data_IF_510387213680
#
_entry.id   IF_510387213680
#
_cell.length_a   1.000
_cell.length_b   1.000
_cell.length_c   1.000
_cell.angle_alpha   90.00
_cell.angle_beta   90.00
_cell.angle_gamma   90.00
#
_symmetry.space_group_name_H-M   'P 1'
#
loop_
_entity.id
_entity.type
_entity.pdbx_description
1 polymer ?
#
# COMPACT_ATOMS: atom_id res chain seq x y z
N UNK A 1 60.25 -21.94 43.50
CA UNK A 1 59.56 -22.56 42.38
C UNK A 1 58.72 -23.47 42.66
N UNK A 2 57.64 -23.36 42.60
CA UNK A 2 56.67 -24.11 42.80
C UNK A 2 55.39 -23.72 41.49
N UNK A 3 54.95 -24.86 40.74
CA UNK A 3 53.74 -24.82 39.57
C UNK A 3 52.35 -24.57 40.52
N UNK A 4 51.54 -23.97 39.80
CA UNK A 4 49.70 -23.51 40.22
C UNK A 4 49.85 -24.99 39.18
N UNK A 5 49.01 -25.41 40.26
CA UNK A 5 48.05 -26.59 40.13
C UNK A 5 46.25 -26.24 40.09
N UNK A 6 45.46 -26.08 39.15
CA UNK A 6 44.57 -25.77 39.05
C UNK A 6 43.47 -25.20 37.85
N UNK A 7 44.09 -26.26 36.68
CA UNK A 7 43.08 -25.46 35.71
C UNK A 7 42.26 -26.17 34.67
N UNK A 8 42.74 -28.12 35.29
CA UNK A 8 42.30 -29.22 34.17
C UNK A 8 41.12 -30.14 34.56
N UNK A 9 40.01 -29.45 34.81
CA UNK A 9 39.09 -30.22 35.39
C UNK A 9 37.06 -29.97 35.28
N UNK A 10 37.32 -29.13 33.66
CA UNK A 10 36.11 -29.37 32.79
C UNK A 10 35.72 -30.58 32.11
N UNK A 11 35.06 -31.66 32.72
CA UNK A 11 34.07 -32.33 31.50
C UNK A 11 33.28 -31.84 30.55
N UNK A 12 33.72 -32.33 29.37
CA UNK A 12 33.09 -31.58 28.16
C UNK A 12 31.47 -31.72 28.40
N UNK A 13 30.26 -30.69 28.37
CA UNK A 13 29.19 -31.21 28.43
C UNK A 13 29.00 -31.73 27.60
N UNK A 14 27.94 -32.90 27.35
CA UNK A 14 27.28 -33.67 26.17
C UNK A 14 26.21 -32.84 25.47
N UNK A 15 26.56 -32.36 24.55
CA UNK A 15 25.43 -31.65 23.87
C UNK A 15 23.94 -32.69 24.00
N UNK A 16 22.88 -31.97 24.74
CA UNK A 16 21.90 -32.36 24.48
C UNK A 16 21.10 -33.20 23.59
N UNK A 17 20.97 -34.39 22.98
CA UNK A 17 20.47 -35.07 21.85
C UNK A 17 18.85 -34.43 22.18
N UNK A 18 18.52 -33.40 21.73
CA UNK A 18 17.10 -33.34 21.56
C UNK A 18 16.59 -31.81 21.77
N UNK A 19 16.14 -31.66 20.05
CA UNK A 19 15.65 -30.37 20.03
C UNK A 19 15.68 -30.04 18.68
N UNK A 20 14.82 -31.26 17.87
CA UNK A 20 14.81 -31.71 16.34
C UNK A 20 14.44 -30.17 15.47
N UNK A 21 14.54 -29.27 14.77
CA UNK A 21 13.84 -28.69 13.86
C UNK A 21 14.44 -27.26 14.23
N UNK A 22 15.81 -26.76 14.04
CA UNK A 22 16.01 -25.28 13.24
C UNK A 22 16.54 -25.54 11.83
N UNK A 23 15.39 -25.99 11.26
CA UNK A 23 16.10 -26.51 9.76
C UNK A 23 15.03 -25.68 8.94
N UNK A 24 14.46 -25.06 9.64
CA UNK A 24 13.51 -23.95 8.88
C UNK A 24 13.49 -22.53 8.80
N UNK A 25 14.93 -22.29 7.84
CA UNK A 25 14.99 -20.91 7.26
C UNK A 25 15.30 -20.65 5.84
N UNK A 26 14.37 -20.30 5.61
CA UNK A 26 14.39 -20.02 3.85
C UNK A 26 14.53 -21.16 3.05
N UNK A 27 13.15 -21.71 2.51
CA UNK A 27 12.95 -21.85 1.38
C UNK A 27 12.62 -20.65 0.95
N UNK A 28 13.60 -20.07 -0.42
CA UNK A 28 12.91 -19.28 -1.57
C UNK A 28 11.64 -19.52 -1.63
N UNK A 29 10.39 -18.83 -1.91
CA UNK A 29 8.82 -18.72 -1.75
C UNK A 29 8.75 -19.21 -3.12
N UNK A 30 7.68 -20.02 -3.56
CA UNK A 30 8.08 -20.92 -4.83
C UNK A 30 7.26 -19.76 -5.89
N UNK A 31 7.61 -19.25 -6.67
CA UNK A 31 7.15 -18.31 -7.61
C UNK A 31 5.46 -18.36 -7.95
N UNK A 32 4.69 -17.61 -7.34
CA UNK A 32 3.51 -17.80 -6.81
C UNK A 32 2.51 -18.16 -5.82
N UNK A 33 3.39 -18.53 -4.92
CA UNK A 33 2.79 -18.53 -3.48
C UNK A 33 2.02 -17.63 -3.04
N UNK A 34 2.75 -16.13 -3.04
CA UNK A 34 2.38 -15.38 -2.99
C UNK A 34 0.83 -14.26 -3.63
N UNK A 35 0.95 -15.22 -5.02
CA UNK A 35 -0.06 -14.85 -5.60
C UNK A 35 -1.64 -15.83 -5.20
N UNK A 36 -1.13 -17.05 -4.86
CA UNK A 36 -2.37 -17.87 -4.50
C UNK A 36 -2.76 -17.72 -3.25
N UNK A 37 -2.23 -17.27 -2.03
CA UNK A 37 -2.30 -16.30 -0.95
C UNK A 37 -3.03 -15.19 -1.43
N UNK A 38 -2.64 -14.18 -2.43
CA UNK A 38 -3.72 -13.37 -2.38
C UNK A 38 -5.47 -13.44 -2.93
N UNK A 39 -4.92 -14.57 -3.63
CA UNK A 39 -5.94 -15.16 -4.77
C UNK A 39 -7.25 -15.39 -3.70
N UNK A 40 -6.46 -16.79 -2.43
CA UNK A 40 -7.39 -16.64 -1.74
C UNK A 40 -7.91 -15.84 -0.74
N UNK A 41 -7.28 -15.12 -0.47
CA UNK A 41 -7.79 -13.97 0.60
C UNK A 41 -8.72 -12.94 -0.26
N UNK A 42 -8.83 -12.67 -1.61
CA UNK A 42 -9.45 -11.98 -2.05
C UNK A 42 -11.16 -12.68 -2.37
N UNK A 43 -11.23 -13.65 -2.49
CA UNK A 43 -11.82 -15.15 -2.68
C UNK A 43 -13.10 -14.64 -0.98
N UNK A 44 -12.03 -15.06 0.23
CA UNK A 44 -12.60 -14.55 1.41
C UNK A 44 -12.69 -13.40 1.63
N UNK A 45 -12.46 -12.48 1.47
CA UNK A 45 -12.86 -10.90 2.01
C UNK A 45 -14.18 -10.37 0.97
N UNK A 46 -14.73 -10.64 0.43
CA UNK A 46 -15.34 -10.45 -0.55
C UNK A 46 -15.19 -8.64 -1.33
N UNK A 47 -13.80 -8.52 -1.59
CA UNK A 47 -13.26 -7.98 -1.96
C UNK A 47 -12.53 -7.94 -3.28
N UNK A 48 -13.41 -8.81 -3.85
CA UNK A 48 -13.16 -8.65 -5.33
C UNK A 48 -12.07 -7.74 -5.45
N UNK A 49 -11.26 -7.39 -6.35
CA UNK A 49 -10.98 -6.28 -7.36
C UNK A 49 -12.03 -6.15 -8.24
N UNK A 50 -13.31 -5.13 -7.81
CA UNK A 50 -14.03 -4.98 -8.71
C UNK A 50 -13.10 -3.96 -10.29
N UNK A 51 -12.60 -4.76 -10.61
CA UNK A 51 -12.70 -4.01 -12.14
C UNK A 51 -13.90 -3.87 -12.35
N UNK A 52 -14.65 -3.04 -11.95
CA UNK A 52 -15.86 -1.96 -12.18
C UNK A 52 -15.64 -1.26 -13.36
N UNK A 53 -16.00 -2.02 -14.50
CA UNK A 53 -16.14 -1.62 -16.20
C UNK A 53 -16.74 -0.11 -15.90
N UNK A 54 -16.34 1.09 -15.37
CA UNK A 54 -16.53 2.30 -15.49
C UNK A 54 -16.70 3.02 -14.41
N UNK A 55 -16.17 2.35 -12.95
CA UNK A 55 -16.21 3.66 -11.85
C UNK A 55 -14.62 3.52 -11.27
N UNK A 56 -14.98 5.07 -10.56
CA UNK A 56 -13.56 5.10 -9.76
C UNK A 56 -13.33 4.50 -8.67
N UNK A 57 -12.23 3.87 -8.69
CA UNK A 57 -11.48 3.31 -7.80
C UNK A 57 -10.57 3.98 -6.25
N UNK A 58 -10.69 3.59 -5.15
CA UNK A 58 -10.12 4.27 -4.12
C UNK A 58 -9.02 2.98 -3.18
N UNK A 59 -7.44 3.50 -3.48
CA UNK A 59 -6.50 2.69 -3.16
C UNK A 59 -6.96 2.73 -1.17
N UNK A 60 -6.09 1.54 -0.76
CA UNK A 60 -6.24 1.63 0.31
C UNK A 60 -5.69 3.00 1.12
N UNK A 61 -4.39 3.39 0.91
CA UNK A 61 -3.96 4.77 1.64
C UNK A 61 -5.08 5.85 0.73
N UNK A 62 -5.54 5.86 0.24
CA UNK A 62 -6.83 7.06 -0.32
C UNK A 62 -7.72 6.96 0.80
N UNK A 63 -8.33 5.64 1.58
CA UNK A 63 -9.19 5.25 2.01
C UNK A 63 -8.81 5.59 3.93
N UNK A 64 -7.55 5.30 3.86
CA UNK A 64 -6.93 5.35 5.48
C UNK A 64 -6.62 7.13 5.47
N UNK A 65 -6.13 7.51 4.40
CA UNK A 65 -6.42 8.88 3.81
C UNK A 65 -7.71 10.06 4.83
N UNK A 66 -8.38 9.62 3.92
CA UNK A 66 -9.90 9.88 4.33
C UNK A 66 -10.46 9.62 5.32
N UNK A 67 -10.54 8.33 5.73
CA UNK A 67 -10.66 8.30 7.33
C UNK A 67 -10.03 9.19 8.75
N UNK A 68 -9.06 8.77 8.25
CA UNK A 68 -7.98 9.52 9.61
C UNK A 68 -8.26 11.00 9.23
N UNK A 69 -8.67 12.13 8.54
CA UNK A 69 -8.85 13.55 8.26
C UNK A 69 -10.00 13.83 7.80
N UNK A 70 -11.22 12.72 8.11
CA UNK A 70 -12.53 13.12 8.60
C UNK A 70 -13.09 13.38 6.55
N UNK A 71 -12.43 13.23 5.64
CA UNK A 71 -13.16 13.50 4.26
C UNK A 71 -13.74 12.89 3.75
N UNK A 72 -15.17 13.45 3.69
CA UNK A 72 -15.92 12.87 2.87
C UNK A 72 -16.15 13.60 1.41
N UNK A 73 -16.58 12.63 0.28
CA UNK A 73 -17.36 13.06 -0.71
C UNK A 73 -18.67 12.64 -0.88
N UNK A 74 -19.26 13.80 -1.32
CA UNK A 74 -21.06 13.36 -1.85
C UNK A 74 -20.63 12.76 -2.97
N UNK A 75 -21.72 12.42 -3.38
CA UNK A 75 -22.12 11.80 -4.59
C UNK A 75 -21.98 12.87 -5.87
N UNK A 76 -21.99 14.32 -5.59
CA UNK A 76 -21.82 15.21 -6.42
C UNK A 76 -20.82 15.18 -7.21
N UNK A 77 -19.72 15.52 -6.07
CA UNK A 77 -18.49 15.31 -6.03
C UNK A 77 -17.56 14.10 -6.84
N UNK A 78 -18.13 13.39 -6.09
CA UNK A 78 -17.47 12.08 -6.69
C UNK A 78 -17.85 11.99 -7.83
N UNK A 79 -19.00 12.32 -8.51
CA UNK A 79 -19.27 12.05 -10.26
C UNK A 79 -18.36 13.47 -10.56
N UNK A 80 -18.08 14.72 -10.03
CA UNK A 80 -17.04 15.47 -10.68
C UNK A 80 -15.95 14.99 -11.05
N UNK A 81 -15.28 14.43 -9.67
CA UNK A 81 -14.24 13.75 -9.74
C UNK A 81 -14.24 13.02 -11.25
N UNK A 82 -15.03 11.99 -11.06
CA UNK A 82 -14.89 11.08 -12.20
C UNK A 82 -14.57 11.38 -13.23
N UNK A 83 -15.71 12.49 -13.78
CA UNK A 83 -15.79 13.67 -14.99
C UNK A 83 -14.43 14.25 -15.04
N UNK A 84 -13.58 14.64 -14.20
CA UNK A 84 -12.42 15.19 -14.43
C UNK A 84 -11.36 14.12 -14.56
N UNK A 85 -11.31 13.05 -14.43
CA UNK A 85 -10.32 11.93 -14.51
C UNK A 85 -10.34 11.57 -15.66
N UNK A 86 -11.86 11.21 -16.41
CA UNK A 86 -12.30 10.63 -17.65
C UNK A 86 -11.65 11.97 -19.20
N UNK A 87 -12.07 13.56 -18.45
CA UNK A 87 -11.12 14.60 -19.49
C UNK A 87 -9.61 14.26 -18.83
N UNK A 88 -9.19 14.23 -18.21
CA UNK A 88 -7.88 14.48 -18.49
C UNK A 88 -6.99 12.62 -19.21
N UNK A 89 -7.74 11.97 -18.47
CA UNK A 89 -7.91 10.43 -19.59
C UNK A 89 -7.72 10.88 -21.07
N UNK A 90 -9.03 11.26 -21.19
CA UNK A 90 -8.77 11.88 -22.96
C UNK A 90 -7.95 12.58 -23.48
N UNK A 91 -7.05 12.87 -22.73
CA UNK A 91 -5.81 13.94 -23.36
C UNK A 91 -4.77 13.38 -22.95
N UNK A 92 -4.59 11.96 -23.26
CA UNK A 92 -4.02 11.05 -22.49
C UNK A 92 -3.14 11.35 -21.43
N UNK A 93 -3.47 11.91 -19.64
CA UNK A 93 -2.70 11.69 -18.88
C UNK A 93 -2.62 10.71 -18.20
N UNK A 94 -1.27 10.26 -17.32
CA UNK A 94 -1.75 9.01 -16.63
C UNK A 94 -1.74 9.20 -15.74
N UNK A 95 -1.09 10.41 -14.87
CA UNK A 95 -1.35 11.37 -13.42
C UNK A 95 -1.60 12.02 -13.22
N UNK A 96 -2.80 12.56 -12.28
CA UNK A 96 -3.72 14.08 -12.33
C UNK A 96 -3.77 14.00 -10.79
N UNK A 97 -3.49 15.07 -10.96
CA UNK A 97 -4.03 16.34 -9.62
C UNK A 97 -5.39 16.78 -10.16
N UNK A 98 -6.46 16.23 -9.05
CA UNK A 98 -7.83 16.87 -9.67
C UNK A 98 -7.77 17.56 -8.04
N UNK A 99 -8.12 18.96 -8.17
CA UNK A 99 -8.24 20.03 -6.72
C UNK A 99 -9.93 19.88 -6.92
N UNK A 100 -10.29 20.12 -5.60
CA UNK A 100 -11.40 20.50 -5.44
C UNK A 100 -12.05 21.29 -4.02
N UNK A 101 -12.81 21.76 -4.02
CA UNK A 101 -13.03 23.69 -2.93
C UNK A 101 -12.00 23.04 -1.67
N UNK A 102 -12.17 21.43 -1.24
CA UNK A 102 -11.86 21.46 -0.06
C UNK A 102 -10.57 19.88 0.25
N UNK A 103 -10.29 19.10 -1.10
CA UNK A 103 -9.39 18.51 -1.01
C UNK A 103 -9.26 18.12 -2.41
N UNK A 104 -7.84 17.69 -2.26
CA UNK A 104 -6.65 17.25 -3.80
C UNK A 104 -6.47 15.93 -3.77
N UNK A 105 -6.82 15.50 -4.68
CA UNK A 105 -6.52 13.63 -4.92
C UNK A 105 -5.60 13.85 -5.85
N UNK A 106 -4.51 12.81 -5.75
CA UNK A 106 -3.90 12.07 -6.76
C UNK A 106 -4.51 10.78 -7.45
N UNK A 107 -4.97 11.09 -9.08
CA UNK A 107 -5.21 9.97 -9.36
C UNK A 107 -4.81 9.85 -10.31
N UNK A 108 -4.22 7.94 -10.82
CA UNK A 108 -3.87 7.65 -12.00
C UNK A 108 -5.22 7.43 -12.74
N UNK A 109 -5.10 8.48 -13.83
CA UNK A 109 -6.46 8.52 -14.84
C UNK A 109 -6.38 7.11 -15.37
N UNK A 110 -5.35 6.69 -16.02
CA UNK A 110 -5.24 5.02 -16.81
C UNK A 110 -5.43 3.72 -16.11
N UNK A 111 -5.60 4.27 -14.46
CA UNK A 111 -6.19 2.96 -13.63
C UNK A 111 -7.61 3.40 -13.19
N UNK A 112 -8.31 4.51 -13.48
CA UNK A 112 -9.34 5.20 -12.77
C UNK A 112 -9.10 4.70 -11.68
N UNK A 113 -8.00 5.29 -10.64
CA UNK A 113 -7.82 4.73 -9.05
C UNK A 113 -7.23 5.77 -8.72
N UNK A 114 -7.95 6.85 -7.57
CA UNK A 114 -7.15 7.56 -6.34
C UNK A 114 -6.21 7.06 -5.73
N UNK A 115 -5.32 7.34 -5.62
CA UNK A 115 -3.90 6.94 -5.06
C UNK A 115 -3.72 7.65 -3.31
N UNK A 116 -3.78 8.50 -3.18
CA UNK A 116 -4.02 9.73 -2.19
C UNK A 116 -5.16 10.70 -2.28
N UNK A 117 -5.41 11.23 -0.94
CA UNK A 117 -5.95 12.45 -0.73
C UNK A 117 -5.42 13.19 0.23
N UNK A 118 -6.02 14.53 0.29
CA UNK A 118 -4.97 15.36 0.68
C UNK A 118 -6.39 16.65 1.36
N UNK A 119 -6.45 17.36 2.65
CA UNK A 119 -6.89 18.10 2.88
C UNK A 119 -7.09 19.12 2.75
N UNK A 120 -7.70 20.29 2.53
CA UNK A 120 -6.84 22.11 2.36
C UNK A 120 -5.94 22.41 2.86
N UNK A 121 -5.75 21.86 4.26
CA UNK A 121 -4.85 22.63 4.87
C UNK A 121 -3.41 22.06 4.69
N UNK A 122 -3.22 21.09 4.37
CA UNK A 122 -2.30 20.20 3.34
C UNK A 122 -2.21 20.13 2.29
N UNK A 123 -2.88 21.01 1.24
CA UNK A 123 -2.55 21.31 -0.11
C UNK A 123 -1.44 22.68 0.19
N UNK A 124 -1.57 23.39 1.07
CA UNK A 124 -0.66 24.44 1.00
C UNK A 124 0.56 24.18 1.14
N UNK A 125 1.51 24.73 0.42
CA UNK A 125 3.15 24.73 0.83
C UNK A 125 3.64 23.01 0.21
N UNK A 126 2.75 22.27 -0.08
CA UNK A 126 3.08 21.10 -0.85
C UNK A 126 3.47 21.00 -2.00
N UNK A 127 4.43 20.05 -2.68
CA UNK A 127 4.92 20.64 -4.01
C UNK A 127 4.30 18.48 -4.35
N UNK A 128 4.18 18.74 -5.12
CA UNK A 128 2.94 17.40 -6.02
C UNK A 128 4.31 17.23 -7.72
N UNK A 129 4.64 15.95 -7.41
CA UNK A 129 5.89 15.82 -8.86
C UNK A 129 4.87 14.12 -9.22
N UNK A 130 5.50 14.04 -10.42
CA UNK A 130 4.93 12.98 -11.09
C UNK A 130 3.53 13.28 -11.85
N UNK A 131 3.13 14.58 -11.78
CA UNK A 131 1.66 15.15 -12.53
C UNK A 131 1.50 15.69 -13.90
N UNK A 132 1.46 15.10 -14.93
CA UNK A 132 1.11 15.20 -16.34
C UNK A 132 -0.17 16.00 -16.44
N UNK A 133 -0.93 16.37 -15.55
CA UNK A 133 -2.04 17.00 -15.56
C UNK A 133 -2.63 17.39 -14.63
N UNK A 134 -3.15 18.51 -14.11
CA UNK A 134 -4.20 19.05 -12.96
C UNK A 134 -5.25 19.46 -13.56
N UNK A 135 -6.65 19.02 -13.15
CA UNK A 135 -8.09 19.88 -13.44
C UNK A 135 -8.80 19.83 -11.89
N UNK A 136 -9.08 21.07 -12.31
CA UNK A 136 -10.35 21.63 -11.02
C UNK A 136 -11.56 21.55 -11.26
N UNK A 137 -12.26 20.89 -10.27
CA UNK A 137 -13.77 20.56 -9.78
C UNK A 137 -14.30 21.51 -8.83
#
# INVERSE_FOLDING_TARGET
MKPIEGLNNLNPIKPASGLGGLDRLQKPGKPGEFQEALNAFKDKAGVGSTDAVGGLSFSNHAVDRMRSRGIHFDAATLQGIEKAVGKAAAKGSSNTLVLTENAALVVSAKNNKVVTVLDKAMMKENVFTNIDSTVLV
#
